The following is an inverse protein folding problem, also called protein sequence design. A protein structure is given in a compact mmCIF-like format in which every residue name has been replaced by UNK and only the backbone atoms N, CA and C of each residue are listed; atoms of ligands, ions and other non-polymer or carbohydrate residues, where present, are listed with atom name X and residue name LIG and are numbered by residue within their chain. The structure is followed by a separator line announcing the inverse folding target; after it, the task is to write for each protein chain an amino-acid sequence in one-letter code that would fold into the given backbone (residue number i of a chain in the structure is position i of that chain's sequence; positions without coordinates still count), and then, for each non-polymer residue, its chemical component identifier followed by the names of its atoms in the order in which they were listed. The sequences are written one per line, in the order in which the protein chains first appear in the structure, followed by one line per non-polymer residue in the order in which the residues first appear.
data_IF_512075063651
#
_entry.id   IF_512075063651
#
_cell.length_a   1.000
_cell.length_b   1.000
_cell.length_c   1.000
_cell.angle_alpha   90.00
_cell.angle_beta   90.00
_cell.angle_gamma   90.00
#
_symmetry.space_group_name_H-M   'P 1'
#
loop_
_entity.id
_entity.type
_entity.pdbx_description
1 polymer ?
#
# COMPACT_ATOMS: atom_id res chain seq x y z
N UNK A 1 11.37 49.67 -44.12
CA UNK A 1 10.25 47.85 -43.26
C UNK A 1 10.86 46.78 -43.54
N UNK A 2 11.31 46.24 -44.34
CA UNK A 2 11.65 44.87 -43.84
C UNK A 2 12.85 44.45 -43.68
N UNK A 3 14.08 45.38 -43.13
CA UNK A 3 14.99 45.26 -42.23
C UNK A 3 14.90 45.10 -41.27
N UNK A 4 13.58 45.75 -39.96
CA UNK A 4 13.45 45.69 -38.38
C UNK A 4 12.49 44.66 -38.56
N UNK A 5 11.66 44.10 -39.35
CA UNK A 5 11.03 42.58 -39.31
C UNK A 5 12.34 41.11 -39.16
N UNK A 6 13.15 41.11 -39.67
CA UNK A 6 14.39 40.05 -39.83
C UNK A 6 14.45 40.04 -38.25
N UNK A 7 14.85 41.36 -37.85
CA UNK A 7 15.89 41.13 -36.23
C UNK A 7 14.93 40.53 -35.39
N UNK A 8 13.53 40.58 -35.45
CA UNK A 8 12.25 40.21 -34.11
C UNK A 8 12.29 38.72 -34.41
N UNK A 9 12.82 38.11 -35.44
CA UNK A 9 12.57 36.60 -36.39
C UNK A 9 13.52 35.78 -35.72
N UNK A 10 14.78 36.24 -34.78
CA UNK A 10 16.35 35.56 -35.24
C UNK A 10 16.42 35.89 -33.03
N UNK A 11 15.11 36.99 -32.45
CA UNK A 11 15.71 37.00 -31.03
C UNK A 11 14.64 35.52 -30.31
N UNK A 12 14.39 34.84 -30.93
CA UNK A 12 13.54 33.54 -30.01
C UNK A 12 14.57 31.73 -30.13
N UNK A 13 15.83 32.06 -29.67
CA UNK A 13 16.27 31.25 -29.31
C UNK A 13 15.90 30.84 -27.78
N UNK A 14 14.84 30.12 -27.72
CA UNK A 14 14.08 28.83 -26.96
C UNK A 14 15.17 28.81 -26.17
N UNK A 15 15.07 29.26 -24.80
CA UNK A 15 15.35 28.31 -23.59
C UNK A 15 14.46 27.70 -22.93
N UNK A 16 14.84 26.09 -23.78
CA UNK A 16 14.36 25.41 -23.12
C UNK A 16 14.68 24.88 -21.25
N UNK A 17 14.00 24.95 -20.67
CA UNK A 17 14.73 24.68 -19.23
C UNK A 17 14.52 23.19 -19.10
N UNK A 18 16.33 23.31 -18.81
CA UNK A 18 16.27 21.74 -18.59
C UNK A 18 15.44 21.62 -17.50
N UNK A 19 14.61 20.67 -17.75
CA UNK A 19 14.36 20.26 -16.37
C UNK A 19 14.92 19.06 -16.08
N UNK A 20 16.04 19.30 -15.05
CA UNK A 20 16.43 18.33 -14.11
C UNK A 20 15.91 17.57 -13.97
N UNK A 21 15.48 15.86 -14.91
CA UNK A 21 14.51 14.50 -14.05
C UNK A 21 15.19 14.81 -13.02
N UNK A 22 14.90 14.60 -11.51
CA UNK A 22 15.26 14.03 -10.17
C UNK A 22 14.88 12.54 -10.69
N UNK A 23 16.32 11.84 -10.57
CA UNK A 23 15.86 10.56 -10.68
C UNK A 23 15.63 10.09 -9.80
N UNK A 24 14.48 9.75 -9.40
CA UNK A 24 14.31 9.11 -8.02
C UNK A 24 14.47 7.96 -8.01
N UNK A 25 15.39 7.21 -6.94
CA UNK A 25 16.02 6.33 -7.08
C UNK A 25 14.87 5.30 -6.74
N UNK A 26 15.26 4.16 -6.81
CA UNK A 26 14.50 2.37 -6.31
C UNK A 26 13.94 2.59 -5.15
N UNK A 27 15.58 2.57 -4.80
CA UNK A 27 15.40 2.44 -3.09
C UNK A 27 14.48 3.73 -1.99
N UNK A 28 14.58 4.98 -2.87
CA UNK A 28 14.17 6.48 -2.01
C UNK A 28 12.59 6.06 -1.75
N UNK A 29 12.27 5.84 -2.87
CA UNK A 29 10.81 5.24 -2.78
C UNK A 29 10.37 4.15 -1.83
N UNK A 30 11.04 3.49 -1.52
CA UNK A 30 11.08 2.78 -0.32
C UNK A 30 11.24 3.25 0.79
N UNK A 31 11.74 4.39 0.80
CA UNK A 31 12.45 5.01 2.26
C UNK A 31 13.91 4.06 2.93
N UNK A 32 14.58 3.40 1.90
CA UNK A 32 16.05 2.95 1.78
C UNK A 32 17.19 3.96 1.11
N UNK A 33 18.11 4.16 2.61
CA UNK A 33 19.03 5.17 2.01
C UNK A 33 20.32 4.35 1.96
N UNK A 34 20.77 4.36 0.23
CA UNK A 34 21.90 3.50 -0.35
C UNK A 34 22.83 4.69 -0.69
N UNK A 35 24.13 4.03 0.19
CA UNK A 35 25.26 4.95 -0.66
C UNK A 35 26.60 4.07 -0.75
N UNK A 36 27.42 4.56 -2.24
CA UNK A 36 28.23 3.52 -2.69
C UNK A 36 29.38 4.05 -1.94
N UNK A 37 29.98 2.80 -1.59
CA UNK A 37 31.53 2.53 -0.45
C UNK A 37 32.87 2.79 -1.97
N UNK A 38 32.90 2.13 -2.65
CA UNK A 38 33.95 2.02 -3.84
C UNK A 38 33.43 2.92 -4.98
N UNK A 39 32.82 4.39 -5.06
CA UNK A 39 32.83 5.31 -5.94
C UNK A 39 31.73 5.33 -7.29
N UNK A 40 30.69 3.88 -6.78
CA UNK A 40 29.70 3.88 -7.94
C UNK A 40 28.89 5.06 -8.52
N UNK A 41 28.82 4.94 -9.30
CA UNK A 41 28.12 6.13 -9.77
C UNK A 41 26.91 6.31 -9.68
N UNK A 42 26.02 7.32 -10.39
CA UNK A 42 24.29 7.04 -10.19
C UNK A 42 23.98 6.01 -11.30
N UNK A 43 24.36 5.93 -12.49
CA UNK A 43 24.16 5.23 -13.23
C UNK A 43 24.10 3.98 -12.74
N UNK A 44 25.62 3.19 -12.08
CA UNK A 44 25.64 1.65 -11.71
C UNK A 44 25.03 1.31 -10.74
N UNK A 45 24.67 2.92 -9.95
CA UNK A 45 23.82 2.48 -8.44
C UNK A 45 22.43 2.13 -8.90
N UNK A 46 21.71 2.66 -10.21
CA UNK A 46 20.42 2.27 -10.48
C UNK A 46 20.38 1.25 -11.04
N UNK A 47 21.36 0.31 -11.88
CA UNK A 47 21.37 -0.48 -12.20
C UNK A 47 21.34 -1.76 -11.16
N UNK A 48 22.23 -1.74 -10.33
CA UNK A 48 22.52 -2.16 -9.09
C UNK A 48 21.33 -2.46 -8.37
N UNK A 49 20.51 -1.79 -7.73
CA UNK A 49 19.14 -1.15 -7.47
C UNK A 49 18.09 -2.01 -7.83
N UNK A 50 18.03 -2.07 -9.28
CA UNK A 50 17.08 -2.42 -9.81
C UNK A 50 17.31 -4.10 -9.98
N UNK A 51 18.47 -4.76 -10.14
CA UNK A 51 19.05 -6.18 -9.70
C UNK A 51 18.32 -6.37 -8.22
N UNK A 52 18.85 -5.56 -7.64
CA UNK A 52 18.28 -6.56 -5.91
C UNK A 52 17.25 -5.96 -5.51
N UNK A 53 16.54 -5.12 -6.22
CA UNK A 53 14.99 -5.73 -6.43
C UNK A 53 14.39 -6.55 -6.69
N UNK A 54 14.86 -7.11 -8.01
CA UNK A 54 14.08 -7.96 -8.77
C UNK A 54 14.40 -9.67 -7.46
N UNK A 55 15.73 -9.52 -7.18
CA UNK A 55 16.48 -10.50 -6.75
C UNK A 55 15.34 -10.70 -5.36
N UNK A 56 15.16 -9.54 -4.38
CA UNK A 56 14.32 -9.50 -3.19
C UNK A 56 12.78 -10.02 -3.03
N UNK A 57 12.31 -9.70 -4.68
CA UNK A 57 11.03 -9.95 -5.17
C UNK A 57 11.14 -11.41 -5.20
N UNK A 58 12.31 -11.99 -5.54
CA UNK A 58 11.76 -13.48 -5.99
C UNK A 58 12.42 -14.34 -4.78
N UNK A 59 12.82 -13.81 -4.26
CA UNK A 59 13.33 -14.65 -2.17
C UNK A 59 12.47 -14.32 -1.72
N UNK A 60 11.61 -13.04 -1.33
CA UNK A 60 10.25 -12.76 -0.58
C UNK A 60 9.03 -13.33 -1.18
N UNK A 61 9.01 -13.10 -2.00
CA UNK A 61 7.63 -13.55 -2.87
C UNK A 61 6.70 -11.81 -2.87
N UNK A 62 7.07 -11.05 -2.50
CA UNK A 62 6.33 -9.59 -2.21
C UNK A 62 7.19 -8.47 -3.23
N UNK A 63 5.88 -7.98 -4.08
CA UNK A 63 6.92 -6.67 -4.69
C UNK A 63 6.28 -5.22 -3.74
N UNK A 64 6.71 -4.65 -3.69
CA UNK A 64 6.51 -3.53 -2.37
C UNK A 64 5.83 -2.77 -2.77
N UNK A 65 5.66 -2.99 -4.13
CA UNK A 65 4.35 -1.74 -4.55
C UNK A 65 3.05 -2.01 -4.79
N UNK A 66 2.99 -3.41 -4.99
CA UNK A 66 2.13 -4.21 -5.87
C UNK A 66 1.03 -4.35 -4.01
N UNK A 67 2.15 -5.02 -2.77
CA UNK A 67 2.15 -4.56 -1.27
C UNK A 67 1.48 -3.69 -1.27
N UNK A 68 1.79 -2.33 -0.70
CA UNK A 68 1.57 -1.15 -0.95
C UNK A 68 0.24 -0.50 -1.69
N UNK A 69 -0.48 -0.86 -2.58
CA UNK A 69 -1.78 -1.03 -3.34
C UNK A 69 -2.55 -1.20 -2.22
N UNK A 70 -2.42 -2.87 -2.47
CA UNK A 70 -3.01 -3.38 -1.82
C UNK A 70 -3.43 -3.07 0.51
N UNK A 71 -2.58 -2.39 0.08
CA UNK A 71 -2.65 -1.70 2.43
C UNK A 71 -3.81 -0.55 1.77
N UNK A 72 -3.48 0.04 0.75
CA UNK A 72 -4.26 1.23 0.56
C UNK A 72 -6.04 0.66 0.34
N UNK A 73 -5.66 -0.28 -0.37
CA UNK A 73 -7.49 -0.73 -0.65
C UNK A 73 -8.01 -1.24 0.74
N UNK A 74 -7.06 -1.97 1.59
CA UNK A 74 -7.44 -2.40 2.72
C UNK A 74 -7.82 -1.26 3.70
N UNK A 75 -7.31 -0.24 3.87
CA UNK A 75 -7.21 0.83 4.20
C UNK A 75 -9.08 1.44 4.24
N UNK A 76 -9.15 1.39 3.10
CA UNK A 76 -10.27 2.24 2.56
C UNK A 76 -11.23 1.16 2.93
N UNK A 77 -11.18 0.15 2.65
CA UNK A 77 -12.22 -1.29 3.08
C UNK A 77 -12.77 -1.32 4.27
N UNK A 78 -11.43 -0.94 5.22
CA UNK A 78 -11.53 -0.89 6.67
C UNK A 78 -12.48 0.18 7.07
N UNK A 79 -12.39 1.37 6.72
CA UNK A 79 -12.85 2.94 6.31
C UNK A 79 -14.34 2.53 6.59
N UNK A 80 -14.58 1.88 5.98
CA UNK A 80 -16.18 1.78 5.09
C UNK A 80 -16.83 0.75 5.56
N UNK A 81 -16.32 -0.31 6.64
CA UNK A 81 -16.80 -1.42 7.52
C UNK A 81 -16.80 -1.00 8.42
N UNK A 82 -15.92 0.11 8.88
CA UNK A 82 -16.39 1.07 10.34
C UNK A 82 -17.45 1.88 10.66
N UNK A 83 -17.66 2.80 9.19
CA UNK A 83 -18.96 3.58 8.92
C UNK A 83 -20.19 2.71 8.99
N UNK A 84 -20.20 1.61 8.64
CA UNK A 84 -20.96 0.65 8.84
C UNK A 84 -21.54 -0.22 9.95
N UNK A 85 -20.42 -0.45 10.53
CA UNK A 85 -20.62 -0.81 12.20
C UNK A 85 -21.17 0.02 13.00
N UNK A 86 -20.61 1.47 12.62
CA UNK A 86 -21.25 3.10 13.31
C UNK A 86 -22.71 2.80 13.14
N UNK A 87 -23.60 2.67 11.87
CA UNK A 87 -24.86 2.63 11.24
C UNK A 87 -25.68 1.32 11.49
N UNK A 88 -25.43 0.52 11.74
CA UNK A 88 -25.72 -1.05 12.30
C UNK A 88 -27.10 -0.90 13.34
N UNK A 89 -26.91 0.18 13.95
CA UNK A 89 -28.11 0.69 14.61
C UNK A 89 -29.62 1.10 13.87
N UNK A 90 -29.28 1.68 13.16
CA UNK A 90 -30.39 2.84 12.57
C UNK A 90 -31.58 2.24 11.34
N UNK A 91 -31.29 0.99 10.63
CA UNK A 91 -31.96 0.50 10.05
C UNK A 91 -32.53 -0.95 9.61
N UNK A 92 -33.61 -1.32 9.94
CA UNK A 92 -33.94 -2.81 9.28
C UNK A 92 -33.00 -3.73 9.24
N UNK A 93 -32.80 -4.76 9.96
CA UNK A 93 -32.12 -6.11 10.46
C UNK A 93 -31.51 -6.62 9.26
N UNK A 94 -32.30 -6.87 7.78
CA UNK A 94 -31.88 -8.13 6.81
C UNK A 94 -31.14 -6.93 6.34
N UNK A 95 -30.78 -6.37 6.27
CA UNK A 95 -29.57 -4.71 5.28
C UNK A 95 -28.66 -4.52 5.96
N UNK A 96 -28.35 -5.12 7.35
CA UNK A 96 -27.21 -4.65 8.04
C UNK A 96 -26.22 -6.58 7.89
N UNK A 97 -27.09 -7.36 7.84
CA UNK A 97 -26.50 -8.63 7.87
C UNK A 97 -25.62 -9.05 6.17
N UNK A 98 -26.60 -8.37 5.50
CA UNK A 98 -25.94 -8.55 4.03
C UNK A 98 -24.40 -7.87 3.92
N UNK A 99 -24.91 -6.35 4.43
CA UNK A 99 -23.37 -5.35 4.31
C UNK A 99 -22.09 -5.90 5.34
N UNK A 100 -22.49 -6.69 6.10
CA UNK A 100 -21.23 -7.30 7.02
C UNK A 100 -20.79 -8.34 6.62
N UNK A 101 -20.94 -9.05 6.13
CA UNK A 101 -20.72 -10.31 5.14
C UNK A 101 -20.14 -9.84 3.95
N UNK A 102 -20.01 -8.47 2.91
CA UNK A 102 -19.85 -7.93 2.18
C UNK A 102 -18.20 -7.07 2.55
N UNK A 103 -18.60 -6.31 3.62
CA UNK A 103 -16.91 -6.34 4.34
C UNK A 103 -16.12 -7.43 4.62
N UNK A 104 -16.81 -8.23 5.43
CA UNK A 104 -15.90 -9.34 6.28
C UNK A 104 -15.03 -10.04 5.22
N UNK A 105 -15.97 -10.31 4.03
CA UNK A 105 -15.22 -10.78 3.28
C UNK A 105 -14.19 -10.06 1.91
N UNK A 106 -14.08 -9.11 1.84
CA UNK A 106 -13.13 -8.55 1.22
C UNK A 106 -11.88 -8.40 2.01
N UNK A 107 -11.80 -8.07 3.31
CA UNK A 107 -10.94 -8.00 4.23
C UNK A 107 -10.64 -9.58 4.48
N UNK A 108 -10.75 -11.17 4.36
CA UNK A 108 -10.61 -12.16 4.39
C UNK A 108 -10.15 -12.70 3.30
N UNK A 109 -10.81 -12.01 2.06
CA UNK A 109 -10.15 -12.77 1.05
C UNK A 109 -8.59 -11.99 0.41
N UNK A 110 -8.50 -10.90 1.27
CA UNK A 110 -6.73 -10.42 0.69
C UNK A 110 -5.84 -11.57 1.39
N UNK A 111 -6.24 -11.84 2.55
CA UNK A 111 -5.12 -12.79 3.53
C UNK A 111 -5.49 -14.08 3.48
N UNK A 112 -6.20 -14.78 2.90
CA UNK A 112 -6.54 -15.79 2.95
C UNK A 112 -6.18 -16.67 1.98
N UNK A 113 -4.64 -17.33 2.02
CA UNK A 113 -4.41 -17.74 1.06
C UNK A 113 -4.80 -19.32 0.56
N UNK A 114 -5.80 -19.39 0.86
CA UNK A 114 -6.76 -20.32 -0.06
C UNK A 114 -8.07 -20.10 -0.28
N UNK A 115 -8.85 -20.89 -1.39
CA UNK A 115 -9.80 -21.14 -1.72
C UNK A 115 -11.41 -21.06 -1.30
N UNK A 116 -10.82 -20.92 0.35
CA UNK A 116 -12.19 -20.67 0.95
C UNK A 116 -11.96 -19.72 2.03
N UNK A 117 -11.02 -18.72 2.13
CA UNK A 117 -10.69 -17.46 3.03
C UNK A 117 -12.09 -16.20 2.92
N UNK A 118 -12.40 -16.17 1.80
CA UNK A 118 -13.46 -14.90 1.36
C UNK A 118 -14.84 -15.09 2.00
N UNK A 119 -15.26 -16.93 2.07
CA UNK A 119 -16.17 -17.33 2.84
C UNK A 119 -15.96 -17.18 4.04
N UNK A 120 -15.12 -17.73 4.74
CA UNK A 120 -14.98 -17.33 6.20
C UNK A 120 -14.72 -15.41 7.00
N UNK A 121 -14.91 -15.06 6.18
CA UNK A 121 -14.79 -13.41 6.21
C UNK A 121 -15.59 -13.39 6.06
N UNK A 122 -16.91 -13.54 5.00
CA UNK A 122 -18.04 -13.21 5.03
C UNK A 122 -19.27 -14.06 5.63
N UNK A 123 -19.03 -14.55 6.49
CA UNK A 123 -19.73 -15.87 7.50
C UNK A 123 -19.21 -15.23 8.97
N UNK A 124 -18.10 -14.52 9.52
CA UNK A 124 -17.99 -13.73 10.58
C UNK A 124 -18.49 -12.48 10.26
N UNK A 125 -18.83 -11.79 9.68
CA UNK A 125 -19.66 -10.45 9.14
C UNK A 125 -20.83 -10.44 8.87
N UNK A 126 -21.54 -11.15 8.73
CA UNK A 126 -22.67 -11.63 8.42
C UNK A 126 -23.19 -12.00 9.89
N UNK A 127 -22.83 -12.45 11.08
CA UNK A 127 -22.83 -13.23 12.19
C UNK A 127 -23.32 -12.15 13.29
N UNK A 128 -22.73 -10.59 12.95
CA UNK A 128 -22.34 -9.45 13.60
C UNK A 128 -23.40 -8.42 13.47
N UNK A 129 -24.12 -8.94 11.99
CA UNK A 129 -24.72 -8.04 11.65
C UNK A 129 -26.54 -8.37 12.55
N UNK A 130 -26.74 -9.19 12.73
CA UNK A 130 -28.52 -9.94 13.28
C UNK A 130 -28.48 -9.61 14.66
N UNK A 131 -27.98 -9.22 15.63
CA UNK A 131 -28.27 -8.82 17.40
C UNK A 131 -29.30 -7.66 17.21
N UNK A 132 -30.53 -8.05 17.52
CA UNK A 132 -31.32 -7.15 18.08
C UNK A 132 -31.52 -6.36 19.49
N UNK A 133 -31.67 -5.27 19.53
CA UNK A 133 -32.01 -4.50 20.55
C UNK A 133 -31.87 -3.29 21.47
N UNK A 134 -32.15 -2.14 21.69
CA UNK A 134 -32.06 -1.18 22.05
C UNK A 134 -30.64 -0.68 23.09
N UNK A 135 -30.26 -1.93 24.18
CA UNK A 135 -29.49 -1.56 24.91
C UNK A 135 -28.26 -2.63 24.76
N UNK A 136 -28.45 -3.26 23.80
CA UNK A 136 -27.96 -4.72 22.84
C UNK A 136 -27.15 -3.96 21.71
N UNK A 137 -28.32 -3.07 21.13
CA UNK A 137 -27.70 -2.42 19.89
C UNK A 137 -26.20 -1.87 20.01
N UNK A 138 -26.03 -0.70 21.44
CA UNK A 138 -24.88 -0.09 21.67
C UNK A 138 -23.36 -1.33 21.70
N UNK A 139 -23.97 -1.87 22.94
CA UNK A 139 -22.99 -3.24 22.86
C UNK A 139 -22.39 -3.72 21.26
N UNK A 140 -23.27 -4.26 20.30
CA UNK A 140 -23.17 -5.15 19.11
C UNK A 140 -22.22 -3.95 18.02
N UNK A 141 -22.85 -2.67 18.25
CA UNK A 141 -21.92 -1.87 17.55
C UNK A 141 -20.60 -1.59 18.14
N UNK A 142 -20.47 -1.86 19.01
CA UNK A 142 -18.91 -0.82 20.39
C UNK A 142 -18.44 -2.91 19.55
N UNK A 143 -18.57 -3.85 20.03
CA UNK A 143 -17.97 -5.06 19.49
C UNK A 143 -17.49 -5.11 18.21
N UNK A 144 -18.34 -4.99 17.09
CA UNK A 144 -18.01 -4.85 15.79
C UNK A 144 -17.34 -3.78 15.67
N UNK A 145 -17.19 -2.89 16.26
CA UNK A 145 -15.91 -1.84 15.98
C UNK A 145 -14.65 -2.29 16.23
N UNK A 146 -14.94 -2.88 17.51
CA UNK A 146 -13.42 -3.60 17.81
C UNK A 146 -13.25 -4.58 17.19
N UNK A 147 -13.87 -5.60 16.37
CA UNK A 147 -13.37 -6.31 15.62
C UNK A 147 -12.57 -5.98 14.36
N UNK A 148 -13.33 -5.30 13.81
CA UNK A 148 -13.07 -4.04 12.56
C UNK A 148 -11.17 -3.97 12.83
N UNK A 149 -11.41 -2.90 14.05
CA UNK A 149 -10.17 -2.14 14.25
C UNK A 149 -9.12 -3.19 14.51
N UNK A 150 -9.48 -4.54 15.30
CA UNK A 150 -8.27 -5.53 15.34
C UNK A 150 -8.05 -6.12 14.60
N UNK A 151 -8.76 -6.45 13.41
CA UNK A 151 -8.98 -7.01 12.04
C UNK A 151 -7.50 -5.96 11.53
N UNK A 152 -8.07 -5.14 11.30
CA UNK A 152 -7.35 -3.95 10.44
C UNK A 152 -6.04 -3.61 11.07
N UNK A 153 -5.75 -3.89 12.40
CA UNK A 153 -4.42 -4.00 12.86
C UNK A 153 -3.22 -5.21 12.67
N UNK A 154 -3.90 -5.96 12.79
CA UNK A 154 -3.84 -7.36 12.45
C UNK A 154 -3.12 -7.35 10.80
N UNK A 155 -4.10 -7.31 9.83
CA UNK A 155 -3.36 -6.35 8.55
C UNK A 155 -2.25 -6.15 7.89
N UNK A 156 -2.55 -4.80 8.91
CA UNK A 156 -1.21 -3.44 8.91
C UNK A 156 0.11 -4.46 9.66
N UNK A 157 0.14 -5.18 10.46
CA UNK A 157 1.31 -5.43 11.34
C UNK A 157 1.65 -6.77 10.17
N UNK A 158 1.07 -7.79 9.38
CA UNK A 158 1.30 -8.49 8.33
C UNK A 158 1.92 -7.90 7.15
N UNK A 159 1.40 -6.92 6.63
CA UNK A 159 1.67 -5.88 5.44
C UNK A 159 3.25 -5.60 5.59
N UNK A 160 3.30 -4.58 7.44
CA UNK A 160 4.76 -4.35 7.47
C UNK A 160 5.77 -5.54 7.73
N UNK A 161 5.60 -6.57 8.36
CA UNK A 161 6.21 -7.52 8.17
C UNK A 161 6.83 -7.97 6.89
N UNK A 162 5.99 -8.06 5.78
CA UNK A 162 6.30 -7.96 4.66
C UNK A 162 7.23 -7.52 3.39
N UNK A 163 6.80 -6.11 4.44
CA UNK A 163 7.36 -4.56 3.71
C UNK A 163 9.40 -4.82 4.55
N UNK A 164 9.13 -5.26 5.83
CA UNK A 164 10.57 -5.17 6.29
C UNK A 164 11.34 -6.37 6.26
N UNK A 165 10.62 -7.65 5.87
CA UNK A 165 11.05 -8.94 5.04
C UNK A 165 11.95 -8.72 3.31
N UNK A 166 11.15 -8.16 2.87
CA UNK A 166 11.33 -7.19 1.68
C UNK A 166 12.64 -6.48 1.56
N UNK A 167 13.23 -5.43 2.58
CA UNK A 167 13.96 -4.20 2.75
C UNK A 167 15.13 -4.90 3.09
N UNK A 168 15.02 -5.78 4.00
CA UNK A 168 16.17 -6.65 4.44
C UNK A 168 16.79 -7.45 3.54
N UNK A 169 15.63 -7.93 2.21
CA UNK A 169 16.59 -9.36 1.61
C UNK A 169 17.20 -7.87 0.58
N UNK A 170 16.29 -6.66 0.14
CA UNK A 170 17.23 -5.98 -0.87
C UNK A 170 18.41 -5.37 -0.32
N UNK A 171 18.13 -4.55 1.64
CA UNK A 171 19.57 -4.41 1.43
C UNK A 171 20.55 -5.18 1.61
N UNK A 172 20.14 -6.34 1.77
CA UNK A 172 21.40 -7.71 2.02
C UNK A 172 21.92 -7.86 1.22
N UNK A 173 21.63 -7.55 -0.26
CA UNK A 173 21.97 -7.66 -1.87
C UNK A 173 22.48 -6.77 -1.88
N UNK A 174 22.03 -5.54 -1.67
CA UNK A 174 23.22 -4.20 -1.85
C UNK A 174 24.74 -4.09 -0.90
N UNK A 175 24.45 -4.33 -0.12
CA UNK A 175 25.74 -4.85 0.75
C UNK A 175 26.62 -5.65 0.25
N UNK A 176 26.59 -6.82 -0.25
CA UNK A 176 26.96 -7.91 -0.68
C UNK A 176 27.53 -6.91 -2.57
N UNK A 177 27.02 -5.65 -2.72
CA UNK A 177 27.32 -4.94 -3.80
C UNK A 177 28.13 -3.46 -3.94
N UNK A 178 28.80 -3.67 -2.70
CA UNK A 178 29.61 -2.72 -1.60
C UNK A 178 28.66 -1.08 -1.44
N UNK A 179 27.87 -1.21 -0.99
CA UNK A 179 26.80 -0.29 -0.92
C UNK A 179 26.59 -0.40 0.63
N UNK A 180 26.60 0.63 1.16
CA UNK A 180 25.83 0.74 2.36
C UNK A 180 24.32 1.68 2.61
N UNK A 181 23.21 0.41 2.63
CA UNK A 181 21.96 0.14 2.74
C UNK A 181 21.46 0.55 4.03
N UNK A 182 20.52 1.40 4.53
CA UNK A 182 19.52 1.62 5.53
C UNK A 182 18.31 2.01 5.46
N UNK A 183 17.28 1.44 6.40
CA UNK A 183 16.18 1.97 6.09
C UNK A 183 15.54 1.90 7.48
#
# INVERSE_FOLDING_TARGET
MIERLVIILMGCLVAVPVVMAQETSLSMSMNVHVFPTEGQDGVQQSMDEAECFNWAVDRTGTDPFDLSRQAAEQAAAAEQAMAQAQSAGQGSTGRSAGRGALAGGVIGGVFGSGKNSGWKGAAAGAATGAIVGNSRKRRAQADASEQVAAQSAQTQAATQAQMDDFKTAFTTCLEAKDYIAKF
#
